data_IF_364377181866
#
_entry.id   IF_364377181866
#
_cell.length_a   1.000
_cell.length_b   1.000
_cell.length_c   1.000
_cell.angle_alpha   90.00
_cell.angle_beta   90.00
_cell.angle_gamma   90.00
#
_symmetry.space_group_name_H-M   'P 1'
#
loop_
_entity.id
_entity.type
_entity.pdbx_description
1 polymer ?
#
# COMPACT_ATOMS: atom_id res chain seq x y z
N UNK A 1 -10.17 -7.81 -6.16
CA UNK A 1 -9.40 -9.23 -5.57
C UNK A 1 -8.62 -10.24 -6.52
N UNK A 2 -8.93 -10.55 -7.37
CA UNK A 2 -8.14 -11.43 -8.37
C UNK A 2 -6.67 -11.04 -8.26
N UNK A 3 -6.50 -9.85 -8.66
CA UNK A 3 -4.96 -9.34 -8.47
C UNK A 3 -4.68 -9.89 -7.04
N UNK A 4 -4.86 -9.82 -5.55
CA UNK A 4 -4.63 -10.19 -4.89
C UNK A 4 -4.38 -11.79 -5.03
N UNK A 5 -5.28 -12.49 -5.45
CA UNK A 5 -5.63 -14.20 -5.62
C UNK A 5 -4.95 -14.65 -6.43
N UNK A 6 -4.35 -14.35 -7.65
CA UNK A 6 -3.34 -14.46 -8.82
C UNK A 6 -1.88 -14.45 -8.10
N UNK A 7 -1.88 -13.28 -7.75
CA UNK A 7 -0.60 -12.69 -6.75
C UNK A 7 -0.54 -13.89 -5.55
N UNK A 8 -0.88 -14.38 -5.12
CA UNK A 8 -1.23 -15.53 -4.53
C UNK A 8 -1.40 -16.76 -5.11
N UNK A 9 -1.59 -17.55 -5.97
CA UNK A 9 -1.69 -18.45 -6.11
C UNK A 9 -0.26 -18.43 -7.45
N UNK A 10 0.42 -17.18 -8.09
CA UNK A 10 1.66 -17.67 -8.12
C UNK A 10 2.63 -17.57 -7.46
N UNK A 11 2.32 -17.49 -5.86
CA UNK A 11 3.62 -17.00 -4.57
C UNK A 11 4.21 -16.04 -4.90
N UNK A 12 3.91 -14.87 -5.55
CA UNK A 12 4.09 -13.31 -5.94
C UNK A 12 3.37 -12.57 -5.14
N UNK A 13 3.19 -12.09 -3.53
CA UNK A 13 2.47 -11.79 -3.19
C UNK A 13 3.09 -9.69 -3.29
N UNK A 14 2.51 -9.76 -2.95
CA UNK A 14 2.34 -7.66 -2.79
C UNK A 14 3.65 -7.41 -1.70
N UNK A 15 4.33 -6.62 -2.05
CA UNK A 15 4.78 -6.08 -0.84
C UNK A 15 3.65 -5.50 0.19
N UNK A 16 3.28 -4.14 -0.85
CA UNK A 16 2.44 -3.04 -0.43
C UNK A 16 1.21 -3.19 -1.58
N UNK A 17 0.11 -2.47 -0.56
CA UNK A 17 -1.09 -2.58 -0.94
C UNK A 17 -1.91 -1.12 -0.50
N UNK A 18 -1.52 -0.21 -1.85
CA UNK A 18 -2.70 1.13 -1.56
C UNK A 18 -4.20 0.80 -1.53
N UNK A 19 -4.90 1.05 -1.13
CA UNK A 19 -6.27 0.86 -1.30
C UNK A 19 -6.73 2.59 -0.83
N UNK A 20 -7.89 2.98 -2.21
CA UNK A 20 -8.35 3.95 -1.73
C UNK A 20 -9.73 3.63 -1.12
N UNK A 21 -9.91 4.79 0.20
CA UNK A 21 -11.23 4.22 1.28
C UNK A 21 -12.63 4.32 0.13
N UNK A 22 -12.90 5.13 -0.50
CA UNK A 22 -14.31 5.41 -1.38
C UNK A 22 -13.78 4.99 -2.46
N UNK A 23 -14.43 3.78 -3.15
CA UNK A 23 -14.82 3.55 -4.26
C UNK A 23 -16.26 2.85 -4.26
N UNK A 24 -16.70 2.90 -5.59
CA UNK A 24 -18.29 2.61 -6.10
C UNK A 24 -18.66 1.39 -5.99
N UNK A 25 -18.04 0.66 -5.04
CA UNK A 25 -18.80 -0.75 -5.32
C UNK A 25 -18.41 -1.63 -3.75
N UNK A 26 -17.23 -1.64 -3.55
CA UNK A 26 -16.67 -1.82 -2.40
C UNK A 26 -15.55 -0.65 -1.76
N UNK A 27 -15.86 -0.10 -0.58
CA UNK A 27 -14.63 0.58 0.07
C UNK A 27 -13.83 -0.30 0.58
N UNK A 28 -12.55 0.84 0.62
CA UNK A 28 -10.97 0.23 1.01
C UNK A 28 -11.24 -0.96 1.65
N UNK A 29 -11.95 -0.27 2.97
CA UNK A 29 -12.23 -1.38 4.61
C UNK A 29 -12.42 -2.67 4.34
N UNK A 30 -13.46 -2.97 3.68
CA UNK A 30 -14.23 -4.15 3.21
C UNK A 30 -13.34 -4.65 2.26
N UNK A 31 -12.74 -4.44 1.27
CA UNK A 31 -11.64 -4.85 0.45
C UNK A 31 -10.57 -5.17 1.54
N UNK A 32 -9.95 -4.16 2.32
CA UNK A 32 -9.01 -4.86 3.23
C UNK A 32 -9.22 -6.51 4.35
N UNK A 33 -10.70 -6.57 4.63
CA UNK A 33 -10.82 -7.22 5.45
C UNK A 33 -10.79 -8.59 4.32
N UNK A 34 -11.36 -8.45 3.33
CA UNK A 34 -11.29 -9.49 2.24
C UNK A 34 -9.62 -10.31 1.93
N UNK A 35 -9.29 -8.95 1.85
CA UNK A 35 -7.46 -9.66 1.39
C UNK A 35 -6.89 -9.68 2.78
N UNK A 36 -7.67 -9.54 3.83
CA UNK A 36 -6.72 -10.22 5.40
C UNK A 36 -7.37 -12.09 5.07
N UNK A 37 -8.68 -12.23 4.98
CA UNK A 37 -9.28 -13.50 4.94
C UNK A 37 -8.89 -14.39 4.02
N UNK A 38 -8.18 -14.02 2.72
CA UNK A 38 -7.43 -15.06 2.22
C UNK A 38 -6.16 -15.57 2.86
N UNK A 39 -5.64 -15.24 4.18
CA UNK A 39 -4.97 -16.02 4.88
C UNK A 39 -3.21 -15.95 4.81
N UNK A 40 -2.88 -15.16 3.57
CA UNK A 40 -1.47 -15.59 3.37
C UNK A 40 -0.78 -13.81 3.12
N UNK A 41 -1.73 -13.31 3.34
CA UNK A 41 -1.60 -11.01 3.06
C UNK A 41 -0.94 -10.78 4.25
N UNK A 42 -0.45 -11.64 5.35
CA UNK A 42 0.21 -11.39 6.79
C UNK A 42 1.80 -10.39 6.49
N UNK A 43 1.85 -11.16 5.06
CA UNK A 43 3.82 -10.45 4.56
C UNK A 43 3.21 -9.27 3.74
N UNK A 44 2.00 -8.92 3.71
CA UNK A 44 1.54 -7.52 2.91
C UNK A 44 1.39 -6.80 3.24
N UNK A 45 2.14 -5.21 3.79
CA UNK A 45 1.78 -4.23 4.53
C UNK A 45 0.97 -3.17 3.59
N UNK A 46 -0.64 -3.05 4.44
CA UNK A 46 -2.09 -2.62 3.59
C UNK A 46 -1.59 -1.17 4.02
N UNK A 47 -2.42 0.05 3.07
CA UNK A 47 -2.33 0.92 3.08
C UNK A 47 -3.43 1.67 2.73
N UNK A 48 -4.08 2.35 3.77
CA UNK A 48 -5.83 3.32 3.06
C UNK A 48 -5.07 4.36 2.65
N UNK A 49 -5.77 4.98 1.47
CA UNK A 49 -5.52 6.21 0.75
C UNK A 49 -6.89 6.81 1.01
N UNK A 50 -7.49 8.26 1.52
CA UNK A 50 -8.26 9.01 1.78
C UNK A 50 -8.15 10.04 1.83
N UNK A 51 -9.16 10.82 0.90
CA UNK A 51 -9.39 12.57 0.81
C UNK A 51 -9.64 12.88 2.08
N UNK A 52 -10.03 12.33 3.39
CA UNK A 52 -10.34 12.40 4.78
C UNK A 52 -10.09 11.73 5.48
N UNK A 53 -9.32 12.56 6.75
CA UNK A 53 -8.66 11.63 7.70
C UNK A 53 -9.42 11.55 8.82
N UNK A 54 -10.47 10.49 9.48
CA UNK A 54 -10.96 10.90 10.58
C UNK A 54 -10.24 10.28 11.53
N UNK A 55 -10.55 10.31 12.70
CA UNK A 55 -9.33 9.36 13.67
C UNK A 55 -10.40 8.18 14.12
N UNK A 56 -11.43 8.35 13.73
CA UNK A 56 -12.41 6.85 13.79
C UNK A 56 -12.01 5.90 12.86
N UNK A 57 -12.10 6.51 11.44
CA UNK A 57 -11.41 5.74 10.59
C UNK A 57 -9.90 4.82 11.05
N UNK A 58 -9.22 5.86 11.19
CA UNK A 58 -7.90 5.43 11.82
C UNK A 58 -7.58 3.84 12.67
N UNK A 59 -8.64 3.97 13.96
CA UNK A 59 -8.68 3.08 14.58
C UNK A 59 -9.25 1.90 14.11
N UNK A 60 -10.38 1.89 13.14
CA UNK A 60 -10.98 0.85 12.51
C UNK A 60 -9.55 -0.07 10.98
N UNK A 61 -9.24 0.84 10.83
CA UNK A 61 -8.10 0.61 9.94
C UNK A 61 -6.86 0.11 10.70
N UNK A 62 -6.49 0.26 11.85
CA UNK A 62 -5.53 -0.29 12.68
C UNK A 62 -6.00 -1.74 13.13
N UNK A 63 -7.12 -2.04 13.18
CA UNK A 63 -7.66 -3.30 13.89
C UNK A 63 -8.41 -4.18 12.14
N UNK A 64 -7.71 -4.03 11.29
CA UNK A 64 -7.70 -4.59 10.29
C UNK A 64 -6.32 -4.77 10.24
N UNK A 65 -5.54 -4.42 10.73
CA UNK A 65 -3.76 -4.26 10.46
C UNK A 65 -3.35 -3.45 9.12
N UNK A 66 -4.39 -2.38 8.67
CA UNK A 66 -3.52 -1.26 7.95
C UNK A 66 -2.62 -0.57 8.68
N UNK A 67 -1.35 -0.65 8.40
CA UNK A 67 -0.11 0.44 8.80
C UNK A 67 -0.66 1.38 9.03
N UNK A 68 -0.85 2.20 7.77
CA UNK A 68 -0.79 3.97 7.67
C UNK A 68 -2.05 4.20 6.53
N UNK A 69 -2.47 5.64 6.79
CA UNK A 69 -3.41 6.37 6.11
C UNK A 69 -2.85 6.97 5.86
N UNK A 70 -3.39 7.22 4.71
CA UNK A 70 -2.77 8.22 3.62
C UNK A 70 -3.86 9.29 3.13
N UNK A 71 -3.54 10.84 3.57
CA UNK A 71 -4.54 11.73 2.86
C UNK A 71 -4.04 12.12 1.19
N UNK A 72 -4.96 12.13 0.92
CA UNK A 72 -5.20 12.57 -1.33
C UNK A 72 -4.45 13.93 -1.59
N UNK A 73 -3.79 14.23 -2.08
CA UNK A 73 -3.55 13.48 -3.31
C UNK A 73 -2.02 13.24 -2.76
N UNK A 74 -1.88 11.25 -2.98
CA UNK A 74 -0.19 10.89 -2.94
C UNK A 74 0.36 11.77 -3.10
N UNK A 75 2.00 11.76 -2.30
CA UNK A 75 2.83 12.52 -2.97
C UNK A 75 3.92 11.29 -2.79
N UNK A 76 5.38 11.70 -3.72
CA UNK A 76 6.32 10.79 -4.00
C UNK A 76 7.01 10.58 -2.10
N UNK A 77 6.94 11.70 -1.67
CA UNK A 77 7.50 11.32 0.05
C UNK A 77 6.64 10.29 0.48
N UNK A 78 4.82 10.77 0.40
CA UNK A 78 4.41 10.13 1.24
C UNK A 78 4.16 8.20 1.09
N UNK A 79 4.71 7.96 0.12
CA UNK A 79 4.99 6.66 -0.89
C UNK A 79 5.70 6.12 -0.28
N UNK A 80 7.05 7.48 -0.43
CA UNK A 80 8.17 6.31 0.24
C UNK A 80 8.33 6.41 1.73
N UNK A 81 7.36 6.89 2.37
CA UNK A 81 8.34 6.79 3.77
C UNK A 81 7.08 6.00 4.50
N UNK A 82 6.12 5.34 3.43
CA UNK A 82 5.34 3.85 3.78
C UNK A 82 5.85 3.05 3.40
N UNK A 83 6.75 3.00 2.27
CA UNK A 83 7.79 1.32 1.57
C UNK A 83 8.80 1.63 2.81
N UNK A 84 9.03 2.09 3.41
CA UNK A 84 10.23 2.28 4.42
C UNK A 84 9.96 2.01 5.67
N UNK A 85 8.59 2.37 6.21
CA UNK A 85 7.94 1.54 7.29
C UNK A 85 7.70 0.44 6.94
N UNK A 86 6.77 -0.25 6.07
CA UNK A 86 6.22 -1.44 5.74
C UNK A 86 7.68 -2.42 5.68
N UNK A 87 8.65 -2.16 4.84
CA UNK A 87 10.18 -2.92 5.05
C UNK A 87 10.79 -3.24 6.67
N UNK A 88 11.02 -2.09 6.98
CA UNK A 88 10.77 -2.25 8.39
C UNK A 88 10.57 -3.04 9.17
N UNK A 89 9.27 -3.21 9.57
CA UNK A 89 8.18 -3.83 9.90
C UNK A 89 8.15 -5.25 9.83
N UNK A 90 8.69 -5.54 8.21
CA UNK A 90 8.55 -7.18 7.75
C UNK A 90 10.27 -7.57 8.49
N UNK A 91 11.18 -6.57 8.67
CA UNK A 91 12.55 -7.25 9.17
C UNK A 91 12.59 -7.34 10.47
N UNK A 92 11.49 -7.21 11.52
CA UNK A 92 11.57 -7.70 12.49
C UNK A 92 12.29 -6.30 13.34
N UNK A 93 12.97 -4.82 13.11
CA UNK A 93 13.41 -4.07 13.56
C UNK A 93 12.90 -3.22 14.57
N UNK A 94 12.88 -3.69 15.30
CA UNK A 94 12.28 -2.62 16.55
C UNK A 94 12.23 -0.89 16.50
N UNK A 95 11.12 -0.34 16.35
CA UNK A 95 10.80 1.49 16.12
C UNK A 95 11.68 2.27 16.75
N UNK A 96 13.11 1.59 17.31
CA UNK A 96 13.86 2.25 18.29
C UNK A 96 15.05 3.70 17.67
N UNK A 97 14.88 3.35 16.11
CA UNK A 97 16.15 4.07 15.71
C UNK A 97 15.29 5.73 14.84
N UNK A 98 14.96 5.98 15.19
CA UNK A 98 14.37 7.58 14.18
C UNK A 98 15.64 8.51 15.15
N UNK A 99 16.71 8.33 14.16
CA UNK A 99 17.62 9.45 13.83
C UNK A 99 18.10 9.04 12.91
N UNK A 100 17.88 8.99 11.76
CA UNK A 100 18.86 9.17 10.47
C UNK A 100 17.85 9.54 9.42
N UNK A 101 18.14 11.06 9.07
CA UNK A 101 17.71 11.27 7.29
C UNK A 101 18.15 10.95 6.46
N UNK A 102 17.67 9.70 5.62
CA UNK A 102 18.58 9.22 4.82
C UNK A 102 18.37 9.58 3.69
N UNK A 103 19.68 9.24 3.30
CA UNK A 103 19.91 9.34 1.76
C UNK A 103 18.93 8.94 1.13
N UNK A 104 17.96 9.10 0.42
CA UNK A 104 16.88 8.84 -0.59
C UNK A 104 17.00 8.16 -1.35
N UNK A 105 18.32 8.78 -2.62
CA UNK A 105 18.80 7.72 -3.66
C UNK A 105 19.29 6.41 -3.21
N UNK A 106 19.73 5.98 -2.00
CA UNK A 106 20.67 4.58 -1.73
C UNK A 106 19.44 3.64 -1.30
N UNK A 107 18.53 4.24 -0.79
CA UNK A 107 17.01 3.15 -0.10
C UNK A 107 16.31 3.42 -1.08
N UNK A 108 15.95 3.62 -2.35
CA UNK A 108 15.62 3.70 -3.07
C UNK A 108 15.73 2.68 -4.20
N UNK A 109 17.84 2.88 -4.45
CA UNK A 109 18.03 1.38 -5.01
C UNK A 109 18.13 -0.18 -4.18
N UNK A 110 17.86 0.29 -2.88
CA UNK A 110 17.44 -1.36 -2.35
C UNK A 110 15.90 -1.78 -2.18
N UNK A 111 15.12 -0.48 -2.59
CA UNK A 111 13.64 -0.94 -2.79
C UNK A 111 13.31 -0.77 -4.12
N UNK A 112 14.14 -1.21 -5.11
CA UNK A 112 13.72 -1.52 -6.68
C UNK A 112 13.04 -2.98 -6.79
N UNK A 113 12.00 -3.06 -7.80
CA UNK A 113 11.44 -4.20 -7.87
C UNK A 113 10.36 -4.82 -6.71
N UNK A 114 10.45 -4.06 -5.02
CA UNK A 114 9.08 -4.52 -4.76
C UNK A 114 7.99 -4.17 -5.98
N UNK A 115 6.80 -5.38 -5.83
CA UNK A 115 5.49 -5.34 -5.86
C UNK A 115 4.31 -4.88 -5.19
N UNK A 116 3.66 -3.37 -5.78
CA UNK A 116 3.01 -2.30 -5.05
C UNK A 116 1.59 -3.04 -5.78
N UNK A 117 0.75 -3.03 -5.52
CA UNK A 117 -0.61 -3.00 -5.81
C UNK A 117 -1.51 -1.43 -5.61
N UNK A 118 -2.39 -0.43 -6.68
CA UNK A 118 -2.66 0.47 -5.64
C UNK A 118 -4.25 0.37 -6.80
N UNK A 119 -5.15 -0.16 -5.72
CA UNK A 119 -6.72 0.11 -6.12
C UNK A 119 -7.01 1.64 -5.61
N UNK A 120 -7.57 1.89 -7.07
CA UNK A 120 -7.85 3.55 -6.56
C UNK A 120 -9.16 3.40 -7.97
N UNK A 121 -10.26 4.30 -7.58
CA UNK A 121 -11.72 4.28 -8.16
C UNK A 121 -11.25 5.38 -9.87
N UNK A 122 -10.74 5.93 -9.30
CA UNK A 122 -10.28 6.76 -10.52
C UNK A 122 -9.08 6.54 -11.27
N UNK A 123 -9.42 6.69 -12.42
CA UNK A 123 -7.91 6.47 -13.57
C UNK A 123 -7.21 7.25 -13.79
N UNK A 124 -7.25 8.93 -13.37
CA UNK A 124 -6.29 9.59 -13.20
C UNK A 124 -5.41 9.78 -11.97
N UNK A 125 -6.25 8.92 -11.26
CA UNK A 125 -5.02 8.61 -9.45
C UNK A 125 -4.41 7.68 -10.13
N UNK A 126 -5.47 6.74 -10.53
CA UNK A 126 -4.45 4.89 -10.83
C UNK A 126 -3.10 5.70 -11.68
N UNK A 127 -2.93 6.65 -12.38
CA UNK A 127 -2.02 6.86 -13.59
C UNK A 127 -1.49 7.76 -12.86
N UNK A 128 -1.55 8.71 -11.96
CA UNK A 128 -0.32 9.38 -10.98
C UNK A 128 0.43 8.17 -10.11
N UNK A 129 -0.17 7.48 -9.45
CA UNK A 129 0.02 6.88 -8.53
C UNK A 129 1.14 6.05 -9.19
N UNK A 130 0.67 5.16 -10.51
CA UNK A 130 1.85 4.35 -11.17
C UNK A 130 3.00 5.15 -11.73
N UNK A 131 2.92 6.26 -12.33
CA UNK A 131 4.44 7.22 -12.89
C UNK A 131 4.45 7.21 -11.71
N UNK A 132 4.32 7.77 -10.44
CA UNK A 132 5.72 7.97 -9.41
C UNK A 132 6.07 7.10 -8.68
N UNK A 133 5.45 5.46 -8.54
CA UNK A 133 6.17 4.37 -8.01
C UNK A 133 6.98 3.73 -9.04
N UNK A 134 6.68 3.56 -10.48
CA UNK A 134 7.24 3.41 -11.66
C UNK A 134 8.37 4.19 -11.53
N UNK A 135 8.81 5.64 -11.38
CA UNK A 135 9.80 6.49 -11.38
C UNK A 135 10.79 5.94 -10.46
N UNK A 136 10.11 5.51 -9.27
CA UNK A 136 11.02 4.96 -8.14
C UNK A 136 11.29 3.64 -8.26
N UNK A 137 11.20 3.22 -9.15
CA UNK A 137 11.55 1.78 -9.58
C UNK A 137 11.26 0.71 -9.02
N UNK A 138 9.60 0.72 -8.48
CA UNK A 138 8.83 -0.18 -8.39
C UNK A 138 7.96 -1.57 -9.32
N UNK A 139 7.41 -2.18 -8.98
CA UNK A 139 6.90 -2.85 -10.10
C UNK A 139 5.55 -2.68 -9.61
N UNK A 140 4.07 -1.93 -10.20
CA UNK A 140 2.94 -1.49 -10.31
C UNK A 140 1.80 -2.57 -10.85
N UNK A 141 1.29 -2.92 -9.83
CA UNK A 141 -0.25 -3.32 -10.69
C UNK A 141 -1.16 -2.51 -10.21
N UNK A 142 -2.70 -2.35 -11.04
CA UNK A 142 -3.46 -1.16 -10.45
C UNK A 142 -4.50 -2.41 -10.58
N UNK A 143 -5.28 -2.10 -9.51
CA UNK A 143 -7.12 -2.46 -9.58
C UNK A 143 -7.97 -1.83 -9.67
N UNK A 144 -9.09 -2.23 -10.66
CA UNK A 144 -10.22 -0.95 -10.46
C UNK A 144 -11.20 -1.53 -9.80
N UNK A 145 -11.88 -0.24 -9.00
CA UNK A 145 -13.06 -0.55 -8.18
C UNK A 145 -13.16 -2.15 -7.30
N UNK A 146 -11.51 -2.48 -6.81
CA UNK A 146 -11.74 -3.87 -6.25
C UNK A 146 -12.10 -5.43 -6.83
N UNK A 147 -12.39 -5.10 -8.03
CA UNK A 147 -12.78 -6.11 -8.73
C UNK A 147 -11.70 -5.86 -10.22
N UNK A 148 -10.27 -6.94 -10.21
CA UNK A 148 -10.22 -7.49 -10.90
C UNK A 148 -10.90 -7.11 -12.58
#
# INVERSE_FOLDING_TARGET
MAAVRQAQASNKPFDIVYLAWRMPVMDGMETARQIRALGHTRKSTMVMVSAYSREEMVREAESLGIANVLAKPLSPSMLFDTIMQARAAHRGEDRTSRAHVPDNNRQLATLRGARILVAEDNDINQQIARELLEQAGFVVDVAVNAQI
#
